data_IF_068526451219
#
_entry.id   IF_068526451219
#
_cell.length_a   1.000
_cell.length_b   1.000
_cell.length_c   1.000
_cell.angle_alpha   90.00
_cell.angle_beta   90.00
_cell.angle_gamma   90.00
#
_symmetry.space_group_name_H-M   'P 1'
#
loop_
_entity.id
_entity.type
_entity.pdbx_description
1 polymer ?
#
# COMPACT_ATOMS: atom_id res chain seq x y z
N UNK A 1 16.61 -3.24 19.66
CA UNK A 1 16.86 -2.91 18.25
C UNK A 1 16.31 -1.06 19.49
N UNK A 2 17.84 -0.20 18.66
CA UNK A 2 17.47 0.80 19.26
C UNK A 2 16.65 1.79 18.61
N UNK A 3 15.70 2.69 19.59
CA UNK A 3 14.33 3.85 18.56
C UNK A 3 14.42 4.32 17.90
N UNK A 4 14.11 3.77 16.63
CA UNK A 4 14.07 3.85 15.22
C UNK A 4 12.62 5.46 15.01
N UNK A 5 13.50 6.24 14.37
CA UNK A 5 12.58 7.73 13.92
C UNK A 5 12.18 7.52 13.07
N UNK A 6 11.02 7.35 12.58
CA UNK A 6 10.29 7.85 11.64
C UNK A 6 9.07 8.82 11.19
N UNK A 7 9.31 9.30 9.49
CA UNK A 7 9.07 10.67 9.42
C UNK A 7 7.72 10.30 8.20
N UNK A 8 6.73 10.57 8.43
CA UNK A 8 5.83 10.45 7.41
C UNK A 8 5.23 12.35 6.76
N UNK A 9 5.42 12.73 5.39
CA UNK A 9 4.71 13.74 4.74
C UNK A 9 3.98 13.37 3.86
N UNK A 10 2.80 14.15 4.69
CA UNK A 10 1.37 13.62 4.13
C UNK A 10 0.83 12.36 5.47
N UNK A 11 -0.07 12.32 5.24
CA UNK A 11 -1.32 12.21 6.69
C UNK A 11 -2.60 11.20 6.56
N UNK A 12 -2.60 11.57 5.11
CA UNK A 12 -3.82 10.41 4.53
C UNK A 12 -3.79 9.00 4.91
N UNK A 13 -4.92 8.32 4.06
CA UNK A 13 -5.27 7.00 4.25
C UNK A 13 -3.81 6.10 4.42
N UNK A 14 -2.86 6.26 2.98
CA UNK A 14 -1.90 5.45 3.39
C UNK A 14 -1.17 5.54 4.18
N UNK A 15 -1.16 6.52 4.88
CA UNK A 15 0.32 7.00 6.42
C UNK A 15 -0.75 6.39 7.37
N UNK A 16 -1.91 6.22 7.24
CA UNK A 16 -3.07 6.01 8.47
C UNK A 16 -2.91 4.45 8.28
N UNK A 17 -3.19 3.60 7.49
CA UNK A 17 -2.89 1.92 7.72
C UNK A 17 -1.29 1.64 7.46
N UNK A 18 -0.58 2.40 6.84
CA UNK A 18 0.97 1.78 7.33
C UNK A 18 0.96 2.01 8.82
N UNK A 19 1.14 3.12 9.27
CA UNK A 19 0.94 3.09 11.02
C UNK A 19 0.66 2.43 11.54
N UNK A 20 -1.02 2.19 11.46
CA UNK A 20 -1.56 0.93 11.98
C UNK A 20 -0.90 -0.71 12.21
N UNK A 21 -0.31 -1.12 10.85
CA UNK A 21 0.47 -2.33 10.24
C UNK A 21 1.34 -2.41 11.10
N UNK A 22 2.36 -0.80 11.05
CA UNK A 22 3.42 -0.57 12.03
C UNK A 22 3.39 -1.09 13.32
N UNK A 23 2.85 -0.52 13.58
CA UNK A 23 2.12 -0.65 15.81
C UNK A 23 1.77 -1.76 16.17
N UNK A 24 0.83 -2.40 14.87
CA UNK A 24 0.45 -3.94 15.40
C UNK A 24 2.14 -4.99 15.75
N UNK A 25 2.96 -4.55 15.38
CA UNK A 25 4.60 -5.42 15.03
C UNK A 25 5.19 -4.65 15.75
N UNK A 26 5.65 -3.84 15.85
CA UNK A 26 6.49 -2.57 16.99
C UNK A 26 6.11 -2.29 17.55
N UNK A 27 6.36 -2.29 18.58
CA UNK A 27 5.93 -1.49 20.47
C UNK A 27 6.49 -0.29 20.36
N UNK A 28 7.87 -0.16 19.96
CA UNK A 28 9.11 1.00 20.15
C UNK A 28 9.20 1.90 19.13
N UNK A 29 8.45 2.28 17.76
CA UNK A 29 8.79 3.23 17.12
C UNK A 29 8.57 5.10 17.46
N UNK A 30 9.02 5.76 17.57
CA UNK A 30 8.94 7.03 16.87
C UNK A 30 8.87 7.92 15.78
N UNK A 31 7.40 7.55 15.57
CA UNK A 31 6.56 8.30 14.25
C UNK A 31 5.95 9.85 14.67
N UNK A 32 6.54 10.20 13.70
CA UNK A 32 6.02 11.95 14.05
C UNK A 32 5.31 11.80 11.85
N UNK A 33 4.38 12.54 11.73
CA UNK A 33 3.38 12.93 10.66
C UNK A 33 3.67 14.91 10.59
N UNK A 34 3.42 14.88 9.27
CA UNK A 34 3.18 15.99 9.02
C UNK A 34 2.31 16.09 7.71
N UNK A 35 1.20 17.13 7.46
CA UNK A 35 0.79 17.44 6.74
C UNK A 35 0.36 18.85 6.10
N UNK A 36 0.38 19.43 5.03
CA UNK A 36 -0.12 20.68 4.13
C UNK A 36 -1.41 21.19 5.26
N UNK A 37 -2.01 20.39 5.33
CA UNK A 37 -3.16 20.71 6.02
C UNK A 37 -3.13 19.90 7.46
N UNK A 38 -3.05 21.17 8.46
CA UNK A 38 -2.47 20.73 9.36
C UNK A 38 -3.77 19.74 10.34
N UNK A 39 -5.19 19.95 10.25
CA UNK A 39 -6.05 19.30 10.21
C UNK A 39 -6.24 17.75 10.11
N UNK A 40 -5.37 17.21 9.02
CA UNK A 40 -5.42 15.89 8.55
C UNK A 40 -4.02 15.07 9.49
N UNK A 41 -3.30 16.18 9.90
CA UNK A 41 -2.30 15.18 11.00
C UNK A 41 -2.35 15.48 12.28
N UNK A 42 -3.37 16.38 12.80
CA UNK A 42 -3.76 16.87 13.59
C UNK A 42 -4.99 15.10 14.09
N UNK A 43 -5.67 15.25 13.37
CA UNK A 43 -7.18 14.02 13.34
C UNK A 43 -6.49 12.97 13.25
N UNK A 44 -5.86 12.60 12.56
CA UNK A 44 -4.54 10.73 12.74
C UNK A 44 -4.01 10.58 13.93
N UNK A 45 -3.46 11.93 14.33
CA UNK A 45 -2.66 12.11 15.88
C UNK A 45 -3.68 11.66 16.93
N UNK A 46 -4.68 12.09 16.98
CA UNK A 46 -5.80 12.08 17.49
C UNK A 46 -6.19 10.67 17.90
N UNK A 47 -6.57 10.17 16.55
CA UNK A 47 -7.29 8.33 16.43
C UNK A 47 -5.58 7.47 16.38
N UNK A 48 -4.63 7.56 17.09
CA UNK A 48 -3.42 7.20 16.99
C UNK A 48 -2.51 7.98 18.51
N UNK A 49 -2.69 7.90 19.29
CA UNK A 49 -1.79 8.56 19.90
C UNK A 49 -0.50 8.25 20.35
N UNK A 50 0.05 7.49 19.72
CA UNK A 50 1.14 7.20 19.99
C UNK A 50 2.00 7.70 18.19
N UNK A 51 1.30 8.43 17.91
CA UNK A 51 2.24 9.52 16.32
C UNK A 51 2.25 10.92 17.40
N UNK A 52 3.47 11.19 16.74
CA UNK A 52 3.13 12.75 16.64
C UNK A 52 2.80 13.69 15.87
N UNK A 53 2.58 14.37 16.21
CA UNK A 53 2.06 16.02 14.75
C UNK A 53 3.01 17.11 14.65
N UNK A 54 3.34 16.84 13.86
CA UNK A 54 4.28 18.19 13.77
C UNK A 54 3.85 19.33 12.87
N UNK A 55 2.41 19.24 12.67
CA UNK A 55 2.07 20.19 12.41
C UNK A 55 2.01 20.60 10.19
N UNK A 56 2.79 21.89 10.29
CA UNK A 56 3.81 22.10 9.26
C UNK A 56 5.08 21.84 9.14
N UNK A 57 5.96 21.61 10.41
CA UNK A 57 7.35 21.85 10.50
C UNK A 57 7.77 19.96 9.99
N UNK A 58 8.30 20.89 8.74
CA UNK A 58 9.30 19.35 7.62
C UNK A 58 10.53 19.07 8.51
N UNK A 59 11.24 20.41 9.15
CA UNK A 59 12.89 19.76 10.31
C UNK A 59 12.66 18.73 11.01
N UNK A 60 11.50 18.31 11.64
CA UNK A 60 10.96 17.09 12.61
C UNK A 60 11.03 15.83 11.82
N UNK A 61 10.41 16.34 10.80
CA UNK A 61 10.20 14.97 9.72
C UNK A 61 11.40 14.50 8.91
N UNK A 62 12.04 15.71 8.28
CA UNK A 62 13.14 15.14 7.50
C UNK A 62 14.23 14.44 7.93
N UNK A 63 14.99 15.15 9.54
CA UNK A 63 15.87 14.02 10.22
C UNK A 63 15.46 12.88 11.06
N UNK A 64 14.46 12.13 10.39
CA UNK A 64 14.28 10.56 10.69
C UNK A 64 15.03 9.74 10.09
N UNK A 65 15.32 8.80 10.97
CA UNK A 65 16.04 7.50 10.09
C UNK A 65 15.36 6.97 8.77
N UNK A 66 13.88 6.97 8.95
CA UNK A 66 12.99 6.65 7.98
C UNK A 66 12.00 7.72 7.57
N UNK A 67 12.04 8.31 6.14
CA UNK A 67 10.90 9.46 5.50
C UNK A 67 10.32 9.00 4.60
N UNK A 68 9.15 8.86 4.99
CA UNK A 68 8.26 8.41 3.76
C UNK A 68 7.14 9.56 3.23
N UNK A 69 7.40 9.46 1.62
CA UNK A 69 6.67 10.66 1.07
C UNK A 69 5.44 9.55 0.36
N UNK A 70 4.21 10.26 1.42
CA UNK A 70 2.71 9.61 1.69
C UNK A 70 2.01 10.77 0.88
N UNK A 71 2.45 11.28 -0.19
CA UNK A 71 1.92 11.90 -1.35
C UNK A 71 1.28 12.43 -2.27
N UNK A 72 -0.05 12.81 -2.61
CA UNK A 72 -0.78 12.99 -3.94
C UNK A 72 0.06 12.87 -5.09
N UNK A 73 -0.38 12.63 -6.46
CA UNK A 73 1.20 12.97 -7.23
C UNK A 73 1.25 14.39 -8.01
N UNK A 74 -0.09 15.43 -7.92
CA UNK A 74 0.26 16.66 -8.13
C UNK A 74 1.69 17.60 -7.02
N UNK A 75 1.22 16.74 -6.21
CA UNK A 75 1.92 17.92 -4.40
C UNK A 75 3.41 17.00 -3.96
N UNK A 76 4.25 15.97 -4.77
CA UNK A 76 5.27 15.22 -4.66
C UNK A 76 6.65 15.83 -4.59
N UNK A 77 6.40 16.78 -5.96
CA UNK A 77 7.33 17.49 -6.00
C UNK A 77 7.71 18.52 -4.99
N UNK A 78 6.59 19.61 -4.89
CA UNK A 78 6.33 20.91 -4.04
C UNK A 78 6.90 20.27 -2.58
N UNK A 79 6.40 19.01 -2.32
CA UNK A 79 7.01 18.36 -0.74
C UNK A 79 8.35 18.20 -0.89
N UNK A 80 8.49 16.93 -1.11
CA UNK A 80 10.07 16.60 -1.91
C UNK A 80 10.65 17.89 -1.70
N UNK A 81 10.76 19.22 -2.40
CA UNK A 81 11.72 20.37 -2.23
C UNK A 81 11.25 20.95 -1.36
N UNK A 82 10.55 20.94 -0.23
CA UNK A 82 10.37 21.58 0.89
C UNK A 82 10.84 20.70 2.08
N UNK A 83 10.96 19.59 1.87
CA UNK A 83 11.53 18.75 3.18
C UNK A 83 13.13 18.30 2.77
N UNK A 84 13.38 18.81 1.76
CA UNK A 84 15.16 18.44 1.23
C UNK A 84 15.76 19.19 2.02
N UNK A 85 15.75 20.47 2.29
CA UNK A 85 16.93 21.31 3.15
C UNK A 85 17.10 20.41 4.43
N UNK A 86 16.12 19.63 4.96
CA UNK A 86 16.27 18.79 6.33
C UNK A 86 16.26 17.30 6.05
N UNK A 87 16.51 16.75 4.93
CA UNK A 87 16.99 15.56 4.60
C UNK A 87 18.40 15.11 5.52
N UNK A 88 18.36 14.02 6.32
CA UNK A 88 19.63 14.12 6.94
C UNK A 88 20.66 13.00 5.64
N UNK A 89 21.46 12.76 6.21
CA UNK A 89 22.80 12.33 5.44
C UNK A 89 22.34 10.31 5.88
N UNK A 90 21.69 10.17 6.54
CA UNK A 90 21.32 8.82 6.70
C UNK A 90 20.24 8.52 6.67
N UNK A 91 19.08 9.11 6.44
CA UNK A 91 18.09 9.33 6.37
C UNK A 91 17.55 8.51 5.00
N UNK A 92 17.11 7.25 4.95
CA UNK A 92 16.54 6.47 3.65
C UNK A 92 15.14 6.80 3.84
N UNK A 93 14.91 7.15 2.11
CA UNK A 93 13.72 8.12 1.68
C UNK A 93 12.64 6.65 1.06
N UNK A 94 11.42 6.46 1.56
CA UNK A 94 10.57 5.61 0.89
C UNK A 94 9.70 6.16 0.48
N UNK A 95 9.69 6.19 -0.73
CA UNK A 95 8.03 6.74 -1.33
C UNK A 95 7.33 6.29 -1.70
N UNK A 96 6.36 6.31 -1.39
CA UNK A 96 4.45 5.91 -1.50
C UNK A 96 3.66 6.34 -2.54
N UNK A 97 4.52 7.43 -3.43
CA UNK A 97 3.49 8.11 -3.88
C UNK A 97 3.98 7.03 -5.57
N UNK A 98 2.90 7.43 -6.28
CA UNK A 98 2.69 6.95 -7.96
C UNK A 98 3.36 7.98 -8.91
N UNK A 99 3.75 7.74 -9.93
CA UNK A 99 4.60 8.28 -11.02
C UNK A 99 5.51 8.97 -10.69
N UNK A 100 6.24 9.05 -9.35
CA UNK A 100 7.23 9.95 -9.23
C UNK A 100 8.35 8.83 -9.20
N UNK A 101 9.67 9.41 -10.17
CA UNK A 101 10.53 8.08 -10.55
C UNK A 101 11.71 8.31 -9.25
N UNK A 102 12.43 7.24 -9.16
CA UNK A 102 13.85 7.44 -7.71
C UNK A 102 14.82 8.63 -8.44
N UNK A 103 14.39 8.65 -9.94
CA UNK A 103 15.52 9.89 -10.23
C UNK A 103 14.75 11.14 -10.16
N UNK A 104 13.81 11.04 -10.16
CA UNK A 104 12.61 12.35 -10.20
C UNK A 104 12.70 12.87 -8.44
N UNK A 105 12.93 11.62 -7.88
CA UNK A 105 12.60 11.84 -6.10
C UNK A 105 14.53 12.52 -5.53
N UNK A 106 15.14 11.89 -6.23
CA UNK A 106 16.82 12.10 -5.91
C UNK A 106 16.98 13.53 -6.30
N UNK A 107 16.54 13.97 -7.56
CA UNK A 107 17.10 15.26 -7.81
C UNK A 107 15.91 16.63 -7.00
N UNK A 108 14.47 16.22 -6.30
CA UNK A 108 14.06 17.04 -5.76
C UNK A 108 14.26 16.87 -4.04
N UNK A 109 14.82 15.96 -3.51
CA UNK A 109 15.25 15.46 -2.13
C UNK A 109 16.70 15.87 -1.73
N UNK A 110 17.58 16.13 -3.27
CA UNK A 110 19.06 16.15 -2.84
C UNK A 110 19.67 14.77 -2.33
N UNK A 111 18.99 13.43 -2.44
CA UNK A 111 19.97 11.95 -1.91
C UNK A 111 19.38 11.04 -3.03
N UNK A 112 20.40 10.19 -2.48
CA UNK A 112 19.96 8.95 -3.69
C UNK A 112 19.68 7.78 -3.11
N UNK A 113 19.57 7.84 -1.79
CA UNK A 113 19.32 6.83 -0.39
C UNK A 113 17.81 6.75 -0.85
N UNK A 114 17.20 5.92 -2.31
CA UNK A 114 15.62 5.93 -2.26
C UNK A 114 14.77 4.65 -2.43
N UNK A 115 13.93 4.25 -2.03
CA UNK A 115 12.91 3.33 -2.24
C UNK A 115 11.80 3.94 -2.84
N UNK A 116 11.43 3.00 -3.83
CA UNK A 116 9.36 3.41 -3.83
C UNK A 116 8.80 2.11 -3.80
N UNK A 117 8.06 2.28 -2.80
CA UNK A 117 7.22 1.12 -2.13
C UNK A 117 5.86 1.23 -2.47
N UNK A 118 4.77 0.27 -2.72
CA UNK A 118 3.68 0.45 -2.96
C UNK A 118 2.50 -0.76 -2.41
N UNK A 119 2.35 -0.04 -1.28
CA UNK A 119 1.29 -0.94 -0.07
C UNK A 119 -0.13 -0.76 -0.59
N UNK A 120 -0.83 -1.49 -0.13
CA UNK A 120 -2.37 -1.43 -0.18
C UNK A 120 -3.10 -2.06 1.39
N UNK A 121 -4.12 -2.02 1.22
CA UNK A 121 -5.01 -1.72 2.76
C UNK A 121 -4.93 -2.68 3.31
N UNK A 122 -4.34 -4.08 3.20
CA UNK A 122 -4.38 -5.24 3.71
C UNK A 122 -2.80 -4.82 4.80
N UNK A 123 -2.16 -4.27 4.35
CA UNK A 123 -1.02 -3.79 4.93
C UNK A 123 -1.15 -3.21 6.42
N UNK A 124 -2.65 -2.91 6.47
CA UNK A 124 -2.70 -2.44 8.69
C UNK A 124 -2.95 -4.06 9.24
N UNK A 125 -3.37 -5.04 8.40
CA UNK A 125 -3.55 -6.33 9.30
C UNK A 125 -2.07 -7.39 8.28
N UNK A 126 -0.95 -6.54 7.82
CA UNK A 126 0.23 -7.32 7.78
C UNK A 126 0.07 -8.25 6.54
N UNK A 127 -0.60 -8.35 5.77
CA UNK A 127 -1.29 -9.11 5.25
C UNK A 127 -1.64 -8.42 3.26
N UNK A 128 -0.61 -7.26 3.56
CA UNK A 128 -0.31 -6.08 2.19
C UNK A 128 0.39 -7.12 0.99
N UNK A 129 0.50 -7.07 -0.18
CA UNK A 129 1.32 -7.20 -1.04
C UNK A 129 2.39 -6.04 -1.75
N UNK A 130 3.38 -5.53 -1.31
CA UNK A 130 3.39 -4.31 -1.08
C UNK A 130 4.60 -4.55 -1.85
N UNK A 131 5.22 -4.21 -3.05
CA UNK A 131 6.67 -4.13 -4.39
C UNK A 131 6.91 -2.99 -3.87
N UNK A 132 8.58 -3.62 -4.01
CA UNK A 132 9.53 -2.36 -4.07
C UNK A 132 10.49 -2.33 -4.84
N UNK A 133 10.86 -1.02 -5.62
CA UNK A 133 12.26 -0.83 -6.15
C UNK A 133 12.88 0.11 -5.46
N UNK A 134 14.26 -0.52 -5.66
CA UNK A 134 15.61 0.14 -4.95
C UNK A 134 16.26 0.98 -5.98
N UNK A 135 16.21 2.42 -4.91
CA UNK A 135 17.52 3.52 -5.92
C UNK A 135 18.93 2.41 -6.08
N UNK A 136 19.42 2.68 -7.07
CA UNK A 136 21.31 1.81 -7.37
C UNK A 136 22.18 2.73 -6.68
N UNK A 137 21.97 3.61 -5.67
CA UNK A 137 22.77 4.06 -4.40
C UNK A 137 22.16 3.73 -3.04
N UNK A 138 21.02 2.97 -3.06
CA UNK A 138 20.53 2.61 -1.83
C UNK A 138 21.69 1.27 -1.23
N UNK A 139 22.18 1.15 -0.59
CA UNK A 139 23.28 -0.30 -0.25
C UNK A 139 22.14 -1.18 1.33
N UNK A 140 23.21 -2.44 0.82
CA UNK A 140 22.63 -3.75 1.05
C UNK A 140 21.98 -3.49 2.74
N UNK A 141 23.00 -2.88 3.46
CA UNK A 141 22.74 -2.39 4.74
C UNK A 141 21.44 -1.68 4.75
N UNK A 142 21.21 -0.57 3.79
CA UNK A 142 20.38 0.17 4.01
C UNK A 142 18.53 -0.57 3.77
N UNK A 143 18.84 -1.18 2.47
CA UNK A 143 17.80 -2.03 2.54
C UNK A 143 17.44 -3.47 3.24
N UNK A 144 18.61 -3.66 4.24
CA UNK A 144 18.44 -4.70 5.23
C UNK A 144 17.27 -3.98 6.30
N UNK A 145 17.60 -2.63 6.72
CA UNK A 145 16.93 -2.29 7.15
C UNK A 145 15.39 -1.70 7.29
N UNK A 146 15.53 -1.24 5.51
CA UNK A 146 13.76 -1.13 5.12
C UNK A 146 13.17 -2.28 5.08
N UNK A 147 13.73 -3.80 4.75
CA UNK A 147 13.38 -4.98 4.99
C UNK A 147 13.06 -5.60 6.67
N UNK A 148 13.72 -5.12 7.66
CA UNK A 148 13.33 -5.07 8.91
C UNK A 148 12.05 -4.47 9.34
N UNK A 149 12.00 -3.15 8.47
CA UNK A 149 11.07 -2.32 9.11
C UNK A 149 9.78 -2.89 8.38
N UNK A 150 9.34 -2.38 7.61
CA UNK A 150 8.33 -3.23 6.78
C UNK A 150 8.04 -4.78 6.01
N UNK A 151 8.51 -5.77 6.51
CA UNK A 151 8.61 -7.08 6.60
C UNK A 151 7.23 -7.33 6.96
N UNK A 152 6.79 -6.64 8.37
CA UNK A 152 5.56 -7.00 9.27
C UNK A 152 4.17 -6.73 8.80
N UNK A 153 4.17 -6.00 7.81
CA UNK A 153 3.19 -4.98 6.69
C UNK A 153 2.68 -6.32 5.70
N UNK A 154 3.50 -7.69 5.29
CA UNK A 154 3.14 -8.36 4.70
C UNK A 154 4.21 -8.74 3.69
N UNK A 155 3.73 -9.37 2.26
CA UNK A 155 5.16 -9.55 1.25
C UNK A 155 5.63 -8.77 0.97
N UNK A 156 6.54 -8.18 0.42
CA UNK A 156 6.81 -6.98 -0.37
C UNK A 156 8.55 -8.04 -0.64
N UNK A 157 7.69 -7.99 -2.34
CA UNK A 157 8.63 -8.87 -3.68
C UNK A 157 9.18 -7.62 -4.23
N UNK A 158 10.75 -7.92 -4.07
CA UNK A 158 11.60 -6.89 -5.26
C UNK A 158 11.02 -6.59 -6.38
N UNK A 159 11.41 -5.58 -7.31
CA UNK A 159 10.82 -5.86 -8.62
C UNK A 159 11.55 -4.25 -9.24
N UNK A 160 11.50 -4.42 -10.52
CA UNK A 160 11.66 -3.37 -11.50
C UNK A 160 11.06 -1.78 -11.41
N UNK A 161 11.32 -0.95 -11.02
CA UNK A 161 10.88 0.59 -10.75
C UNK A 161 9.78 0.76 -12.15
N UNK A 162 9.94 0.59 -13.46
CA UNK A 162 8.75 0.35 -14.32
C UNK A 162 8.05 -0.67 -14.55
N UNK A 163 7.60 -1.28 -13.32
CA UNK A 163 6.41 -2.65 -13.07
C UNK A 163 5.42 -1.92 -12.05
N UNK A 164 6.08 -0.84 -11.43
CA UNK A 164 5.47 -0.22 -10.09
C UNK A 164 4.50 0.33 -9.90
N UNK A 165 4.23 0.60 -11.22
CA UNK A 165 2.35 1.41 -11.62
C UNK A 165 1.45 0.30 -12.24
N UNK A 166 1.76 -0.75 -12.80
CA UNK A 166 1.37 -1.92 -13.22
C UNK A 166 1.02 -2.61 -11.72
N UNK A 167 2.06 -2.85 -10.88
CA UNK A 167 1.78 -3.35 -8.86
C UNK A 167 0.35 -2.31 -8.24
N UNK A 168 0.58 -1.22 -8.67
CA UNK A 168 -0.28 0.31 -8.01
C UNK A 168 -1.64 0.05 -8.76
N UNK A 169 -1.68 -0.56 -9.74
CA UNK A 169 -3.44 -1.06 -10.10
C UNK A 169 -3.85 -2.67 -10.11
N UNK A 170 -2.30 -3.67 -9.51
CA UNK A 170 -3.33 -4.63 -9.32
C UNK A 170 -3.85 -5.02 -8.06
N UNK A 171 -2.58 -4.60 -7.18
CA UNK A 171 -1.91 -4.36 -5.74
C UNK A 171 -2.79 -3.61 -4.67
N UNK A 172 -2.05 -2.25 -5.36
CA UNK A 172 -2.91 -1.01 -4.24
C UNK A 172 -4.41 -1.10 -4.17
N UNK A 173 -4.96 -0.73 -5.71
CA UNK A 173 -6.12 -0.64 -5.99
C UNK A 173 -6.93 -1.87 -5.73
N UNK A 174 -6.78 -3.27 -6.01
CA UNK A 174 -6.93 -4.70 -6.16
C UNK A 174 -8.37 -5.14 -5.01
N UNK A 175 -8.15 -4.40 -3.77
CA UNK A 175 -9.12 -4.83 -2.70
C UNK A 175 -10.39 -3.89 -3.52
N UNK A 176 -10.46 -2.95 -3.82
CA UNK A 176 -11.38 -2.07 -4.53
C UNK A 176 -12.25 -2.32 -5.64
N UNK A 177 -11.89 -3.56 -6.40
CA UNK A 177 -12.25 -4.34 -7.26
C UNK A 177 -13.01 -5.55 -6.55
N UNK A 178 -12.36 -6.21 -5.53
CA UNK A 178 -13.69 -6.85 -5.08
C UNK A 178 -14.27 -6.73 -3.63
N UNK A 179 -14.01 -5.85 -3.22
CA UNK A 179 -15.04 -5.35 -1.66
C UNK A 179 -16.17 -5.88 -2.19
N UNK A 180 -17.05 -4.69 -3.41
CA UNK A 180 -18.17 -4.59 -3.08
C UNK A 180 -19.33 -6.12 -4.29
N UNK A 181 -18.18 -6.99 -4.84
CA UNK A 181 -18.52 -8.24 -4.48
C UNK A 181 -18.91 -9.09 -3.39
N UNK A 182 -17.88 -8.96 -2.94
CA UNK A 182 -17.77 -9.31 -1.39
C UNK A 182 -18.74 -8.93 -0.45
N UNK A 183 -19.01 -7.88 -0.44
CA UNK A 183 -20.10 -7.24 0.31
C UNK A 183 -21.32 -7.53 -0.15
N UNK A 184 -21.86 -7.70 -1.43
CA UNK A 184 -23.22 -8.04 -1.95
C UNK A 184 -23.15 -9.49 -1.35
N UNK A 185 -22.56 -10.58 -1.45
CA UNK A 185 -22.50 -12.01 -1.32
C UNK A 185 -22.51 -12.06 0.27
N UNK A 186 -22.18 -11.27 1.35
CA UNK A 186 -22.35 -10.95 2.57
C UNK A 186 -23.73 -10.50 2.90
N UNK A 187 -24.31 -9.81 2.31
CA UNK A 187 -25.95 -9.58 2.36
C UNK A 187 -26.50 -10.15 1.88
N UNK A 188 -26.49 -11.00 0.64
CA UNK A 188 -27.59 -11.86 0.35
C UNK A 188 -27.27 -13.21 1.08
N UNK A 189 -25.85 -13.70 1.68
CA UNK A 189 -26.18 -14.36 2.63
C UNK A 189 -26.93 -14.06 3.96
N UNK A 190 -27.43 -12.97 4.24
CA UNK A 190 -28.21 -12.63 5.84
C UNK A 190 -29.21 -12.35 5.13
N UNK A 191 -29.94 -12.10 3.74
CA UNK A 191 -30.90 -12.04 3.18
C UNK A 191 -31.69 -14.02 3.10
N UNK A 192 -30.36 -14.84 3.32
CA UNK A 192 -31.36 -15.88 2.78
C UNK A 192 -31.09 -16.62 4.19
N UNK A 193 -30.85 -16.17 5.33
CA UNK A 193 -31.01 -16.42 6.35
C UNK A 193 -29.92 -16.43 7.48
N UNK A 194 -28.63 -16.51 6.96
CA UNK A 194 -27.54 -16.61 8.09
C UNK A 194 -27.48 -15.22 8.69
N UNK A 195 -26.60 -15.71 9.79
CA UNK A 195 -26.49 -14.62 10.48
C UNK A 195 -25.61 -13.21 10.22
N UNK A 196 -25.69 -12.08 10.06
CA UNK A 196 -24.18 -11.13 9.62
C UNK A 196 -22.81 -11.87 9.81
N UNK A 197 -22.48 -12.44 11.23
CA UNK A 197 -21.39 -12.88 11.46
C UNK A 197 -20.97 -14.19 10.63
N UNK A 198 -22.13 -15.12 10.57
CA UNK A 198 -21.68 -16.32 9.75
C UNK A 198 -21.34 -16.08 8.17
N UNK A 199 -22.06 -15.47 7.57
CA UNK A 199 -22.38 -14.64 6.24
C UNK A 199 -20.65 -13.93 5.98
N UNK A 200 -20.58 -13.21 6.84
CA UNK A 200 -18.84 -12.40 6.30
C UNK A 200 -18.12 -13.39 6.81
N UNK A 201 -17.95 -14.86 7.48
CA UNK A 201 -17.32 -15.77 7.53
C UNK A 201 -16.95 -16.53 6.43
N UNK A 202 -18.28 -16.79 6.20
CA UNK A 202 -18.03 -18.07 4.92
C UNK A 202 -17.51 -16.98 3.85
N UNK A 203 -18.22 -16.03 3.48
CA UNK A 203 -17.69 -15.53 2.01
C UNK A 203 -15.97 -15.09 2.22
N UNK A 204 -15.78 -14.85 3.51
CA UNK A 204 -14.35 -14.23 3.67
C UNK A 204 -13.50 -15.55 3.42
N UNK A 205 -14.10 -16.64 3.96
CA UNK A 205 -12.93 -17.90 4.08
C UNK A 205 -13.14 -18.40 2.24
N UNK A 206 -14.44 -18.47 2.10
CA UNK A 206 -14.52 -18.87 0.52
C UNK A 206 -13.37 -17.92 -0.39
N UNK A 207 -13.45 -17.04 -0.72
CA UNK A 207 -12.66 -15.73 -1.03
C UNK A 207 -11.22 -16.29 -0.99
N UNK A 208 -10.70 -16.41 -0.20
CA UNK A 208 -9.14 -16.58 0.44
C UNK A 208 -8.55 -17.85 -0.18
N UNK A 209 -9.96 -18.92 0.09
CA UNK A 209 -9.41 -20.06 -0.57
C UNK A 209 -9.59 -20.24 -1.93
N UNK A 210 -10.32 -19.44 -3.13
CA UNK A 210 -10.61 -19.54 -4.01
C UNK A 210 -8.95 -18.65 -4.71
N UNK A 211 -8.61 -17.44 -4.07
CA UNK A 211 -7.64 -16.99 -4.54
C UNK A 211 -5.81 -17.96 -4.53
N UNK A 212 -6.13 -18.76 -3.05
CA UNK A 212 -5.06 -19.99 -2.93
C UNK A 212 -5.16 -20.61 -4.08
N UNK A 213 -6.61 -21.25 -5.03
CA UNK A 213 -6.37 -22.21 -6.00
C UNK A 213 -5.61 -21.95 -7.17
N UNK A 214 -5.49 -20.50 -7.06
CA UNK A 214 -4.92 -19.50 -8.36
C UNK A 214 -3.61 -20.29 -8.68
N UNK A 215 -2.60 -20.43 -7.33
CA UNK A 215 -1.62 -20.84 -7.16
C UNK A 215 -1.13 -22.06 -7.15
N UNK A 216 -2.38 -22.87 -6.87
CA UNK A 216 -2.09 -24.28 -6.88
C UNK A 216 -2.15 -25.30 -8.33
N UNK A 217 -1.00 -25.64 -8.22
CA UNK A 217 -0.18 -26.65 -9.34
C UNK A 217 -1.07 -27.29 -9.87
N UNK A 218 -0.80 -27.69 -11.74
CA UNK A 218 -1.83 -27.57 -12.17
C UNK A 218 -3.27 -27.18 -12.33
N UNK A 219 -3.66 -26.50 -11.69
CA UNK A 219 -4.72 -25.68 -11.77
C UNK A 219 -4.90 -24.61 -12.75
N UNK A 220 -4.85 -24.65 -13.64
CA UNK A 220 -5.14 -23.32 -14.82
C UNK A 220 -6.83 -23.16 -14.87
N UNK A 221 -7.13 -21.99 -14.94
CA UNK A 221 -8.33 -21.41 -15.29
C UNK A 221 -9.86 -22.49 -15.31
N UNK A 222 -9.47 -23.41 -16.51
CA UNK A 222 -10.64 -24.14 -16.89
C UNK A 222 -10.39 -25.40 -15.93
N UNK A 223 -9.34 -24.98 -15.70
CA UNK A 223 -9.65 -26.91 -14.70
C UNK A 223 -10.15 -26.50 -12.97
N UNK A 224 -9.96 -25.17 -12.89
CA UNK A 224 -10.60 -24.60 -12.05
C UNK A 224 -12.37 -24.31 -12.36
N UNK A 225 -12.90 -23.91 -12.99
CA UNK A 225 -14.18 -23.73 -13.71
C UNK A 225 -14.95 -25.27 -13.45
N UNK A 226 -13.64 -26.59 -14.15
CA UNK A 226 -14.14 -27.58 -14.36
C UNK A 226 -14.15 -28.69 -13.09
N UNK A 227 -13.60 -28.18 -12.16
CA UNK A 227 -14.19 -28.24 -10.42
C UNK A 227 -15.39 -28.25 -9.99
N UNK A 228 -16.26 -27.14 -10.53
CA UNK A 228 -17.67 -26.90 -9.81
C UNK A 228 -19.10 -26.87 -11.03
N UNK A 229 -19.66 -27.90 -10.96
CA UNK A 229 -20.41 -28.64 -12.20
C UNK A 229 -21.01 -27.33 -12.41
N UNK A 230 -21.84 -26.72 -11.37
CA UNK A 230 -22.58 -25.44 -11.53
C UNK A 230 -21.87 -24.15 -11.74
N UNK A 231 -22.56 -23.46 -12.40
CA UNK A 231 -21.47 -22.26 -12.91
C UNK A 231 -22.72 -20.87 -13.06
N UNK A 232 -23.49 -20.08 -12.05
CA UNK A 232 -23.95 -19.49 -12.15
C UNK A 232 -24.11 -17.57 -13.10
N UNK A 233 -22.75 -17.77 -13.14
CA UNK A 233 -22.13 -16.70 -14.19
C UNK A 233 -21.67 -16.53 -15.11
N UNK A 234 -22.14 -18.12 -15.65
CA UNK A 234 -21.09 -18.43 -17.03
C UNK A 234 -21.91 -17.04 -18.17
N UNK A 235 -23.27 -17.17 -18.48
CA UNK A 235 -23.99 -16.28 -19.13
C UNK A 235 -23.93 -14.96 -19.27
N UNK A 236 -22.92 -14.45 -18.04
CA UNK A 236 -22.50 -12.76 -18.23
C UNK A 236 -20.96 -12.77 -18.22
N UNK A 237 -20.26 -14.12 -17.58
CA UNK A 237 -18.63 -13.90 -17.83
C UNK A 237 -18.16 -13.13 -18.61
N UNK A 238 -18.37 -13.23 -19.85
CA UNK A 238 -17.25 -12.39 -20.98
C UNK A 238 -17.76 -10.61 -20.58
N UNK A 239 -18.81 -10.45 -20.02
CA UNK A 239 -19.41 -9.00 -19.99
C UNK A 239 -18.29 -8.32 -18.61
N UNK A 240 -18.34 -9.37 -17.82
CA UNK A 240 -17.85 -8.99 -16.49
C UNK A 240 -16.19 -8.49 -16.90
N UNK A 241 -15.71 -9.95 -17.86
CA UNK A 241 -14.16 -9.61 -17.85
C UNK A 241 -14.12 -8.29 -18.93
N UNK A 242 -15.38 -7.88 -19.94
CA UNK A 242 -14.74 -6.85 -20.69
C UNK A 242 -14.74 -5.54 -19.40
N UNK A 243 -15.69 -5.60 -18.63
CA UNK A 243 -15.65 -4.34 -18.00
C UNK A 243 -15.04 -4.37 -17.11
N UNK A 244 -14.28 -5.02 -16.54
CA UNK A 244 -12.59 -5.22 -16.11
C UNK A 244 -11.57 -4.89 -16.47
N UNK A 245 -11.32 -5.45 -17.62
CA UNK A 245 -10.53 -4.60 -18.32
C UNK A 245 -10.37 -3.58 -19.17
N UNK A 246 -11.31 -3.11 -19.35
CA UNK A 246 -11.85 -1.58 -20.14
C UNK A 246 -11.40 -0.85 -18.54
N UNK A 247 -11.52 -1.17 -17.14
CA UNK A 247 -11.32 -0.37 -16.44
C UNK A 247 -10.40 -0.69 -15.72
N UNK A 248 -9.33 -1.93 -15.66
CA UNK A 248 -7.99 -2.09 -15.61
C UNK A 248 -7.03 -0.75 -16.38
N UNK A 249 -7.23 -1.20 -17.87
CA UNK A 249 -6.49 -0.81 -18.92
C UNK A 249 -6.53 1.19 -18.75
N UNK A 250 -7.72 1.53 -18.53
CA UNK A 250 -8.15 2.58 -18.40
C UNK A 250 -7.19 3.20 -17.63
N UNK A 251 -7.31 2.62 -16.10
CA UNK A 251 -6.43 3.63 -14.66
C UNK A 251 -5.20 2.65 -15.25
N UNK A 252 -4.66 1.98 -16.12
CA UNK A 252 -3.13 1.48 -16.10
C UNK A 252 -1.95 2.64 -16.94
N UNK A 253 -3.21 2.79 -18.25
CA UNK A 253 -2.56 3.94 -19.00
C UNK A 253 -2.80 5.40 -18.80
N UNK A 254 -3.16 5.99 -17.24
CA UNK A 254 -3.44 7.08 -16.58
C UNK A 254 -2.28 7.05 -15.91
N UNK A 255 -1.81 5.87 -14.73
CA UNK A 255 -0.26 5.79 -14.70
C UNK A 255 0.68 5.75 -15.06
N UNK A 256 1.29 5.03 -16.07
CA UNK A 256 1.73 4.91 -17.35
C UNK A 256 2.21 6.59 -17.99
N UNK A 257 1.44 7.11 -18.02
CA UNK A 257 1.68 8.72 -18.53
C UNK A 257 1.58 9.79 -17.59
#
# INVERSE_FOLDING_TARGET
MDQRTIGFIGSGRVTAFMIEGLFRAHTNLAITVMDANPAVSENLAQRITSVTNAGTNSKNVGKADFLFIALPPPNVQAGCESIAPFVGQHTIVVSLAPKASISALSNWLGTDKIARYIPNAATSIGEGYNPVAWGSSISESDRKLVRELLSVLGDMPEVDETNLETYAVLSAMGPTYLWPLLDEMITSGVRYGLTPDESARLVSRMAVASANMIEAPGKDYATRMDMIPSKPMADIEQDLRGLFRAKLDAIHAKLSN
#
